data_IF_988988225631
#
_entry.id   IF_988988225631
#
_cell.length_a   1.000
_cell.length_b   1.000
_cell.length_c   1.000
_cell.angle_alpha   90.00
_cell.angle_beta   90.00
_cell.angle_gamma   90.00
#
_symmetry.space_group_name_H-M   'P 1'
#
loop_
_entity.id
_entity.type
_entity.pdbx_description
1 polymer ?
#
# COMPACT_ATOMS: atom_id res chain seq x y z
N UNK A 1 -11.77 21.28 19.11
CA UNK A 1 -11.93 22.35 18.55
C UNK A 1 -11.62 22.75 16.76
N UNK A 2 -12.74 22.81 15.75
CA UNK A 2 -11.88 23.02 14.69
C UNK A 2 -11.20 24.20 14.50
N UNK A 3 -10.07 24.28 13.71
CA UNK A 3 -9.35 25.46 13.05
C UNK A 3 -9.50 25.42 11.40
N UNK A 4 -9.71 27.16 11.01
CA UNK A 4 -9.12 26.76 9.84
C UNK A 4 -8.34 27.15 9.22
N UNK A 5 -7.68 26.38 8.47
CA UNK A 5 -6.46 26.51 7.35
C UNK A 5 -7.03 26.39 5.79
N UNK A 6 -5.73 27.09 5.27
CA UNK A 6 -5.89 27.29 3.46
C UNK A 6 -5.12 26.67 3.13
N UNK A 7 -5.42 26.14 1.79
CA UNK A 7 -4.15 25.35 0.91
C UNK A 7 -4.65 25.72 -0.37
N UNK A 8 -3.29 25.81 -1.11
CA UNK A 8 -3.58 25.64 -2.80
C UNK A 8 -3.45 24.08 -3.18
N UNK A 9 -4.13 24.55 -4.50
CA UNK A 9 -4.39 23.40 -5.30
C UNK A 9 -3.92 23.47 -6.65
N UNK A 10 -3.08 22.20 -7.43
CA UNK A 10 -3.22 22.68 -8.84
C UNK A 10 -4.39 22.31 -9.45
N UNK A 11 -4.87 23.27 -10.72
CA UNK A 11 -6.25 23.10 -11.05
C UNK A 11 -6.60 21.56 -11.79
N UNK A 12 -5.63 20.70 -11.92
CA UNK A 12 -5.80 19.00 -12.39
C UNK A 12 -6.20 18.79 -11.18
N UNK A 13 -5.39 18.47 -9.62
CA UNK A 13 -5.86 18.20 -8.34
C UNK A 13 -7.14 18.60 -8.81
N UNK A 14 -7.86 20.01 -8.48
CA UNK A 14 -8.70 20.29 -7.84
C UNK A 14 -9.92 19.93 -8.94
N UNK A 15 -9.62 19.56 -9.95
CA UNK A 15 -10.89 18.64 -10.76
C UNK A 15 -10.66 17.47 -10.69
N UNK A 16 -10.20 16.97 -10.27
CA UNK A 16 -9.66 15.11 -9.43
C UNK A 16 -10.84 15.32 -8.29
N UNK A 17 -10.23 16.01 -7.19
CA UNK A 17 -11.13 16.40 -5.85
C UNK A 17 -12.23 16.57 -5.91
N UNK A 18 -12.75 17.46 -7.11
CA UNK A 18 -14.41 17.62 -7.59
C UNK A 18 -15.30 16.35 -8.34
N UNK A 19 -14.04 15.74 -9.16
CA UNK A 19 -14.99 14.36 -9.45
C UNK A 19 -14.73 13.64 -8.35
N UNK A 20 -13.87 13.14 -7.24
CA UNK A 20 -14.24 11.90 -6.26
C UNK A 20 -15.24 12.99 -5.40
N UNK A 21 -15.84 13.94 -5.19
CA UNK A 21 -16.61 14.31 -4.26
C UNK A 21 -18.08 13.69 -4.90
N UNK A 22 -17.66 14.08 -6.95
CA UNK A 22 -19.41 13.54 -6.92
C UNK A 22 -19.54 11.71 -7.01
N UNK A 23 -18.48 11.18 -7.15
CA UNK A 23 -18.53 9.85 -7.46
C UNK A 23 -18.78 8.98 -5.86
N UNK A 24 -18.53 9.83 -5.09
CA UNK A 24 -18.11 9.49 -3.77
C UNK A 24 -19.44 10.08 -3.22
N UNK A 25 -20.31 10.55 -3.42
CA UNK A 25 -21.03 11.37 -2.92
C UNK A 25 -20.60 12.54 -1.87
N UNK A 26 -20.07 12.89 -1.48
CA UNK A 26 -19.27 13.20 -0.14
C UNK A 26 -19.88 15.23 -0.79
N UNK A 27 -20.13 15.99 0.37
CA UNK A 27 -21.14 17.08 0.24
C UNK A 27 -20.12 18.21 -0.01
N UNK A 28 -18.95 17.96 0.10
CA UNK A 28 -17.83 19.00 -0.32
C UNK A 28 -16.52 19.17 -0.30
N UNK A 29 -15.75 19.88 -0.82
CA UNK A 29 -14.24 19.71 -0.90
C UNK A 29 -13.60 19.16 0.44
N UNK A 30 -13.84 19.96 1.25
CA UNK A 30 -13.34 20.02 2.73
C UNK A 30 -13.65 18.20 3.20
N UNK A 31 -14.43 17.42 3.16
CA UNK A 31 -15.11 16.44 3.48
C UNK A 31 -14.09 15.39 2.50
N UNK A 32 -13.90 15.31 1.44
CA UNK A 32 -12.56 14.66 0.88
C UNK A 32 -11.87 14.75 1.43
N UNK A 33 -11.14 16.12 1.51
CA UNK A 33 -9.90 16.33 2.13
C UNK A 33 -9.97 15.76 3.57
N UNK A 34 -10.53 15.78 4.71
CA UNK A 34 -10.51 14.97 6.00
C UNK A 34 -10.12 13.74 5.46
N UNK A 35 -11.19 13.27 5.10
CA UNK A 35 -11.19 11.98 4.67
C UNK A 35 -9.75 10.97 4.08
N UNK A 36 -9.14 11.94 2.92
CA UNK A 36 -8.20 11.33 2.21
C UNK A 36 -6.97 11.52 3.50
N UNK A 37 -6.51 12.68 4.31
CA UNK A 37 -6.07 12.78 4.90
C UNK A 37 -6.02 11.99 6.67
N UNK A 38 -7.46 11.63 6.75
CA UNK A 38 -7.43 10.34 7.54
C UNK A 38 -6.81 8.85 7.16
N UNK A 39 -7.27 8.68 5.93
CA UNK A 39 -6.84 7.36 5.42
C UNK A 39 -5.50 7.26 5.51
N UNK A 40 -4.52 8.41 5.09
CA UNK A 40 -3.08 8.54 5.14
C UNK A 40 -2.60 8.50 6.52
N UNK A 41 -3.30 9.28 7.45
CA UNK A 41 -2.71 9.18 8.95
C UNK A 41 -3.25 7.59 9.75
N UNK A 42 -4.09 7.19 9.14
CA UNK A 42 -4.25 6.16 9.74
C UNK A 42 -3.12 4.86 9.34
N UNK A 43 -3.20 5.36 8.00
CA UNK A 43 -2.17 4.20 7.32
C UNK A 43 -0.82 3.98 8.13
N UNK A 44 -0.24 5.56 8.43
CA UNK A 44 1.23 6.22 8.84
C UNK A 44 1.34 4.91 10.20
N UNK A 45 -0.11 5.43 11.14
CA UNK A 45 0.08 5.19 12.82
C UNK A 45 -0.01 3.62 12.77
N UNK A 46 -0.55 3.01 11.78
CA UNK A 46 -0.74 1.31 11.34
C UNK A 46 0.96 0.41 11.12
N UNK A 47 1.21 1.35 10.29
CA UNK A 47 2.70 1.54 10.02
C UNK A 47 3.91 1.53 11.28
N UNK A 48 3.54 2.25 12.04
CA UNK A 48 4.40 2.65 13.26
C UNK A 48 3.80 1.83 14.15
N UNK A 49 2.87 0.94 14.65
CA UNK A 49 2.55 -0.06 15.44
C UNK A 49 3.17 -1.24 15.00
N UNK A 50 4.07 -1.13 13.97
CA UNK A 50 4.71 -2.65 13.26
C UNK A 50 6.27 -3.07 14.26
N UNK A 51 6.30 -3.80 15.60
CA UNK A 51 7.01 -3.34 16.52
C UNK A 51 7.17 -4.71 16.97
N UNK A 52 8.60 -5.61 16.95
CA UNK A 52 8.63 -6.51 18.02
C UNK A 52 8.41 -7.99 16.90
N UNK A 53 7.16 -8.93 17.52
CA UNK A 53 7.02 -9.44 16.43
C UNK A 53 5.56 -9.04 16.09
N UNK A 54 5.46 -8.76 14.82
CA UNK A 54 4.02 -8.80 13.91
C UNK A 54 3.43 -9.46 12.86
N UNK A 55 2.34 -9.54 12.40
CA UNK A 55 1.46 -9.97 11.80
C UNK A 55 1.06 -8.97 10.73
N UNK A 56 1.21 -9.59 9.43
CA UNK A 56 0.58 -8.00 8.31
C UNK A 56 0.55 -9.35 7.10
N UNK A 57 0.01 -8.09 6.04
CA UNK A 57 -0.04 -8.49 4.49
C UNK A 57 0.50 -7.69 3.92
N UNK A 58 1.45 -8.38 3.07
CA UNK A 58 1.88 -7.85 1.71
C UNK A 58 1.07 -8.32 0.35
N UNK A 59 0.97 -6.85 -0.23
CA UNK A 59 0.35 -7.19 -1.67
C UNK A 59 1.04 -6.88 -2.57
N UNK A 60 1.64 -7.35 -3.76
CA UNK A 60 1.94 -7.03 -4.61
C UNK A 60 1.89 -7.06 -6.10
N UNK A 61 2.16 -6.17 -6.94
CA UNK A 61 1.83 -6.38 -9.12
C UNK A 61 2.74 -6.43 -9.19
N UNK A 62 3.40 -7.23 -10.37
CA UNK A 62 4.45 -6.78 -11.27
C UNK A 62 4.14 -7.61 -12.83
N UNK A 63 4.67 -7.14 -13.85
CA UNK A 63 4.65 -8.18 -14.97
C UNK A 63 5.04 -9.21 -14.49
N UNK A 64 4.46 -10.33 -15.76
CA UNK A 64 4.90 -11.86 -15.59
C UNK A 64 6.01 -12.43 -15.94
N UNK A 65 7.11 -11.49 -16.50
CA UNK A 65 8.06 -11.72 -17.44
C UNK A 65 8.94 -11.35 -16.31
N UNK A 66 8.79 -10.71 -14.97
CA UNK A 66 9.84 -10.29 -14.31
C UNK A 66 9.48 -11.44 -12.72
N UNK A 67 8.91 -12.58 -12.94
CA UNK A 67 8.35 -13.25 -12.18
C UNK A 67 9.75 -13.67 -11.23
N UNK A 68 10.50 -14.44 -11.50
CA UNK A 68 12.00 -14.63 -11.65
C UNK A 68 12.74 -13.44 -10.28
N UNK A 69 12.63 -12.87 -10.71
CA UNK A 69 13.17 -11.75 -9.84
C UNK A 69 12.60 -11.71 -8.37
N UNK A 70 11.36 -11.58 -8.85
CA UNK A 70 10.23 -11.40 -7.15
C UNK A 70 10.44 -12.89 -6.43
N UNK A 71 10.58 -14.16 -7.19
CA UNK A 71 10.42 -15.19 -6.58
C UNK A 71 12.33 -15.28 -5.73
N UNK A 72 13.48 -14.71 -6.29
CA UNK A 72 14.43 -14.40 -5.64
C UNK A 72 14.53 -13.57 -4.42
N UNK A 73 13.52 -12.49 -4.60
CA UNK A 73 13.26 -11.83 -3.42
C UNK A 73 12.66 -12.29 -2.71
N UNK A 74 11.41 -12.95 -2.54
CA UNK A 74 10.46 -13.65 -1.74
C UNK A 74 11.74 -14.82 -0.67
N UNK A 75 12.28 -15.51 -1.54
CA UNK A 75 13.36 -16.90 -1.04
C UNK A 75 14.36 -16.29 -0.17
N UNK A 76 14.79 -14.71 0.33
CA UNK A 76 15.48 -14.01 1.22
C UNK A 76 14.26 -13.92 2.65
N UNK A 77 12.99 -13.92 2.30
CA UNK A 77 12.32 -14.07 3.71
C UNK A 77 11.25 -15.01 3.67
N UNK A 78 12.11 -16.44 2.98
CA UNK A 78 10.58 -17.15 3.41
C UNK A 78 10.16 -17.65 4.73
N UNK A 79 11.16 -17.35 5.99
CA UNK A 79 11.02 -17.49 7.21
C UNK A 79 10.12 -16.66 7.83
N UNK A 80 9.73 -15.69 7.19
CA UNK A 80 8.59 -14.75 7.64
C UNK A 80 7.54 -14.75 6.96
N UNK A 81 7.60 -15.93 5.78
CA UNK A 81 6.20 -15.79 5.16
C UNK A 81 5.77 -16.88 5.49
N UNK A 82 4.69 -16.79 5.88
CA UNK A 82 3.47 -18.03 6.57
C UNK A 82 2.33 -18.43 5.34
N UNK A 83 1.84 -17.88 4.91
CA UNK A 83 1.28 -18.13 3.51
C UNK A 83 1.35 -17.12 2.46
N UNK A 84 0.96 -17.96 1.13
CA UNK A 84 1.33 -16.96 -0.18
C UNK A 84 0.48 -17.57 -1.55
N UNK A 85 0.01 -16.49 -1.95
CA UNK A 85 -1.01 -16.49 -3.15
C UNK A 85 -0.67 -15.68 -4.06
N UNK A 86 -0.09 -16.35 -5.31
CA UNK A 86 0.20 -16.33 -6.49
C UNK A 86 -1.35 -16.52 -7.68
N UNK A 87 -1.91 -15.55 -8.65
CA UNK A 87 -2.79 -15.29 -9.29
C UNK A 87 -2.01 -14.50 -10.29
N UNK A 88 -2.52 -15.01 -11.08
CA UNK A 88 -2.87 -14.58 -12.41
C UNK A 88 -3.66 -13.17 -12.70
N UNK A 89 -3.42 -12.37 -13.10
CA UNK A 89 -3.92 -11.14 -13.39
C UNK A 89 -3.94 -10.33 -14.80
N UNK A 90 -4.94 -9.81 -15.09
CA UNK A 90 -5.13 -8.95 -16.19
C UNK A 90 -4.02 -8.17 -17.14
N UNK A 91 -3.70 -8.45 -17.89
CA UNK A 91 -2.65 -7.88 -18.96
C UNK A 91 -1.33 -8.19 -18.78
N UNK A 92 -1.06 -9.98 -18.44
CA UNK A 92 -0.28 -10.09 -18.27
C UNK A 92 0.67 -10.05 -17.16
N UNK A 93 -0.19 -9.86 -15.53
CA UNK A 93 0.04 -9.53 -14.56
C UNK A 93 0.67 -10.69 -13.70
N UNK A 94 1.23 -10.41 -12.65
CA UNK A 94 0.69 -11.40 -11.04
C UNK A 94 0.97 -10.60 -10.24
N UNK A 95 -0.46 -11.19 -9.54
CA UNK A 95 -0.58 -10.57 -8.49
C UNK A 95 -0.66 -11.43 -7.50
N UNK A 96 0.38 -11.00 -6.36
CA UNK A 96 0.90 -11.98 -5.05
C UNK A 96 0.46 -11.13 -3.69
N UNK A 97 0.10 -12.22 -2.46
CA UNK A 97 -0.29 -11.67 -1.61
C UNK A 97 0.28 -12.79 -0.29
N UNK A 98 1.02 -11.95 0.37
CA UNK A 98 1.95 -12.99 1.76
C UNK A 98 1.59 -12.70 2.41
N UNK A 99 1.07 -13.40 3.56
CA UNK A 99 0.54 -13.46 4.80
C UNK A 99 1.80 -13.70 5.69
N UNK A 100 2.29 -12.58 6.32
CA UNK A 100 3.43 -12.30 6.92
C UNK A 100 3.53 -12.40 8.40
N UNK A 101 4.79 -13.55 9.06
CA UNK A 101 4.90 -13.27 10.48
C UNK A 101 6.20 -13.65 11.30
N UNK A 102 6.48 -12.47 11.86
CA UNK A 102 7.94 -12.44 12.08
C UNK A 102 7.82 -11.06 12.80
N UNK A 103 9.41 -11.21 12.86
CA UNK A 103 9.93 -9.44 13.64
C UNK A 103 9.63 -8.64 12.45
N UNK A 104 9.12 -7.44 12.71
CA UNK A 104 8.68 -6.20 12.01
C UNK A 104 10.06 -5.78 11.72
N UNK A 105 11.30 -6.13 11.84
CA UNK A 105 12.73 -5.00 10.83
C UNK A 105 12.18 -6.18 9.73
N UNK A 106 12.15 -7.05 10.18
CA UNK A 106 12.02 -8.56 8.77
C UNK A 106 11.01 -7.82 7.87
N UNK A 107 9.75 -7.70 8.05
CA UNK A 107 8.87 -7.52 7.57
C UNK A 107 9.02 -6.33 6.60
N UNK A 108 9.58 -5.11 7.58
CA UNK A 108 9.84 -3.66 6.79
C UNK A 108 10.79 -3.89 6.04
N UNK A 109 11.91 -5.17 5.96
CA UNK A 109 12.77 -5.20 4.78
C UNK A 109 12.37 -5.70 3.82
N UNK A 110 11.43 -6.76 3.82
CA UNK A 110 10.92 -7.22 2.93
C UNK A 110 9.66 -5.99 1.75
N UNK A 111 9.06 -5.91 2.88
CA UNK A 111 8.37 -4.45 2.22
C UNK A 111 8.89 -3.57 1.13
N UNK A 112 9.96 -2.91 1.80
CA UNK A 112 10.49 -1.94 0.95
C UNK A 112 11.88 -2.78 -0.35
N UNK A 113 12.04 -3.77 0.09
CA UNK A 113 12.73 -4.71 -1.17
C UNK A 113 11.93 -3.97 -2.18
N UNK A 114 10.24 -5.12 -2.12
CA UNK A 114 9.55 -4.94 -2.83
C UNK A 114 8.78 -3.02 -3.35
N UNK A 115 8.83 -2.75 -2.80
CA UNK A 115 8.42 -1.42 -2.87
C UNK A 115 9.77 -0.51 -4.23
N UNK A 116 10.82 -1.14 -3.10
CA UNK A 116 11.91 -0.52 -4.79
C UNK A 116 12.55 -0.79 -5.92
N UNK A 117 11.55 -1.81 -5.74
CA UNK A 117 12.16 -2.64 -7.26
C UNK A 117 11.06 -1.82 -8.18
N UNK A 118 12.09 -1.58 -9.13
CA UNK A 118 11.45 -0.28 -10.53
C UNK A 118 9.97 -1.61 -11.45
N UNK A 119 10.30 -2.84 -11.06
CA UNK A 119 9.51 -3.59 -11.80
C UNK A 119 8.06 -3.73 -11.18
N UNK A 120 8.03 -2.94 -9.90
CA UNK A 120 6.75 -3.25 -9.25
C UNK A 120 5.79 -2.37 -9.44
N UNK A 121 4.95 -2.66 -10.16
CA UNK A 121 3.27 -1.76 -10.65
C UNK A 121 2.60 -1.30 -9.45
N UNK A 122 2.47 -2.32 -8.29
CA UNK A 122 1.82 -2.08 -7.50
C UNK A 122 2.28 -2.37 -5.70
N UNK A 123 2.28 -1.75 -4.69
CA UNK A 123 2.77 -2.59 -3.64
C UNK A 123 1.74 -2.10 -2.35
N UNK A 124 1.54 -2.93 -1.62
CA UNK A 124 0.79 -2.58 -0.16
C UNK A 124 1.33 -3.15 0.94
N UNK A 125 1.66 -2.62 1.96
CA UNK A 125 1.56 -3.42 3.32
C UNK A 125 0.45 -2.87 4.94
N UNK A 126 -0.69 -4.33 4.35
CA UNK A 126 -1.53 -4.46 4.98
C UNK A 126 -1.19 -4.41 6.26
N UNK A 127 -1.18 -3.40 7.73
CA UNK A 127 -1.17 -3.60 9.20
C UNK A 127 -2.39 -3.56 10.25
N UNK A 128 -2.58 -4.73 10.33
CA UNK A 128 -4.28 -4.78 11.18
C UNK A 128 -3.93 -4.14 12.10
#
# INVERSE_FOLDING_TARGET
MAKIISMSLDEELLKELDSAKKSVGYSGRSEVIRSGMKLLLDDIKAKEKLKGHAECVLVFVHAKKFEDAFTRTKHGYEDIINTQIHSNFCNDKCLQICVLHGPAEKINGFFSDIRKNKRTDYVKLVVP
#
